data_IF_020422850791
#
_entry.id   IF_020422850791
#
_cell.length_a   1.000
_cell.length_b   1.000
_cell.length_c   1.000
_cell.angle_alpha   90.00
_cell.angle_beta   90.00
_cell.angle_gamma   90.00
#
_symmetry.space_group_name_H-M   'P 1'
#
loop_
_entity.id
_entity.type
_entity.pdbx_description
1 polymer ?
#
# COMPACT_ATOMS: atom_id res chain seq x y z
N UNK A 1 5.71 -17.08 10.48
CA UNK A 1 4.69 -18.02 10.13
C UNK A 1 4.85 -17.09 8.54
N UNK A 2 4.37 -18.06 7.50
CA UNK A 2 4.35 -16.97 6.28
C UNK A 2 2.72 -16.58 6.35
N UNK A 3 3.31 -15.23 5.42
CA UNK A 3 2.15 -14.31 5.18
C UNK A 3 1.88 -14.26 3.47
N UNK A 4 0.41 -14.57 3.42
CA UNK A 4 -0.33 -14.63 2.20
C UNK A 4 -0.86 -12.71 2.02
N UNK A 5 0.15 -12.37 0.52
CA UNK A 5 -0.56 -10.88 0.58
C UNK A 5 -0.96 -11.00 -0.94
N UNK A 6 -2.17 -11.02 -1.12
CA UNK A 6 -2.47 -11.21 -2.76
C UNK A 6 -1.78 -9.42 -3.10
N UNK A 7 -1.68 -9.18 -4.50
CA UNK A 7 -1.64 -8.54 -4.97
C UNK A 7 -2.84 -7.53 -5.35
N UNK A 8 -3.10 -6.56 -4.36
CA UNK A 8 -4.64 -6.22 -4.62
C UNK A 8 -4.12 -4.97 -4.15
N UNK A 9 -4.05 -3.92 -5.56
CA UNK A 9 -3.67 -2.70 -5.16
C UNK A 9 -4.43 -1.84 -5.01
N UNK A 10 -4.70 -0.79 -3.88
CA UNK A 10 -6.05 0.05 -3.34
C UNK A 10 -6.34 1.37 -4.76
N UNK A 11 -7.74 1.41 -4.33
CA UNK A 11 -8.29 2.60 -5.06
C UNK A 11 -8.67 3.73 -4.23
N UNK A 12 -8.43 4.06 -2.63
CA UNK A 12 -8.81 5.02 -2.24
C UNK A 12 -7.43 5.94 -2.04
N UNK A 13 -5.98 5.80 -3.09
CA UNK A 13 -5.21 6.54 -2.92
C UNK A 13 -5.76 7.40 -4.12
N UNK A 14 -6.64 7.43 -5.29
CA UNK A 14 -7.07 7.76 -6.08
C UNK A 14 -6.04 7.49 -7.33
N UNK A 15 -4.79 7.17 -7.38
CA UNK A 15 -3.73 6.62 -8.70
C UNK A 15 -4.36 7.29 -9.82
N UNK A 16 -2.93 8.34 -10.14
CA UNK A 16 -3.05 9.03 -11.20
C UNK A 16 -2.34 8.29 -12.27
N UNK A 17 -1.74 7.03 -11.83
CA UNK A 17 -0.74 6.31 -13.55
C UNK A 17 -0.59 4.76 -12.83
N UNK A 18 -0.34 3.78 -13.22
CA UNK A 18 -0.12 2.53 -13.17
C UNK A 18 1.06 2.61 -12.04
N UNK A 19 2.28 2.55 -11.90
CA UNK A 19 3.16 2.86 -10.76
C UNK A 19 2.69 3.58 -9.44
N UNK A 20 1.98 4.62 -9.31
CA UNK A 20 1.06 4.99 -7.82
C UNK A 20 0.44 3.88 -7.68
N UNK A 21 -0.58 3.03 -9.00
CA UNK A 21 -1.19 1.79 -8.38
C UNK A 21 -0.57 0.28 -7.82
N UNK A 22 0.79 0.30 -8.41
CA UNK A 22 1.12 -0.67 -8.32
C UNK A 22 2.20 -0.48 -6.75
N UNK A 23 2.57 0.89 -6.50
CA UNK A 23 2.98 1.17 -4.96
C UNK A 23 2.15 0.56 -4.09
N UNK A 24 1.01 0.81 -4.12
CA UNK A 24 0.01 0.36 -3.05
C UNK A 24 -0.03 -0.95 -2.47
N UNK A 25 1.10 -1.90 -3.36
CA UNK A 25 0.58 -3.14 -2.58
C UNK A 25 2.27 -3.13 -2.26
N UNK A 26 3.35 -2.77 -3.17
CA UNK A 26 4.92 -2.14 -2.43
C UNK A 26 4.53 -1.68 -0.91
N UNK A 27 4.01 -0.40 -0.53
CA UNK A 27 3.75 -0.42 0.52
C UNK A 27 3.46 -1.29 1.52
N UNK A 28 2.27 -2.10 1.23
CA UNK A 28 1.76 -3.17 2.25
C UNK A 28 2.84 -4.23 2.46
N UNK A 29 3.73 -4.57 1.20
CA UNK A 29 4.95 -5.40 2.04
C UNK A 29 5.84 -4.92 2.60
N UNK A 30 6.57 -3.65 2.39
CA UNK A 30 7.01 -3.21 3.23
C UNK A 30 6.67 -3.06 4.48
N UNK A 31 5.42 -2.95 4.89
CA UNK A 31 5.06 -2.89 6.30
C UNK A 31 4.90 -4.11 7.08
N UNK A 32 4.94 -5.03 6.17
CA UNK A 32 4.99 -6.68 6.41
C UNK A 32 6.59 -6.64 6.97
N UNK A 33 7.30 -6.20 6.51
CA UNK A 33 9.09 -5.88 6.71
C UNK A 33 9.63 -5.10 7.56
N UNK A 34 8.73 -4.83 8.34
CA UNK A 34 8.70 -3.49 9.10
C UNK A 34 9.52 -2.02 8.84
N UNK A 35 9.67 -1.65 7.34
CA UNK A 35 9.93 -0.68 6.55
C UNK A 35 8.94 0.09 6.28
N UNK A 36 8.27 1.01 6.77
CA UNK A 36 7.65 1.81 6.84
C UNK A 36 7.50 2.57 5.80
N UNK A 37 7.08 2.79 4.42
CA UNK A 37 7.46 4.13 3.58
C UNK A 37 6.66 5.61 4.24
N UNK A 38 7.61 6.68 4.24
CA UNK A 38 6.94 7.91 4.35
C UNK A 38 5.71 8.44 2.89
N UNK A 39 6.27 7.75 1.69
CA UNK A 39 5.05 7.95 0.47
C UNK A 39 3.94 7.62 0.74
N UNK A 40 3.89 6.41 1.73
CA UNK A 40 2.27 5.56 1.95
C UNK A 40 0.98 6.06 1.74
N UNK A 41 0.02 6.23 0.81
CA UNK A 41 -1.24 6.48 1.18
C UNK A 41 -1.75 5.92 2.83
N UNK A 42 -1.98 6.29 3.69
CA UNK A 42 -2.62 5.49 4.73
C UNK A 42 -4.38 6.01 4.85
N UNK A 43 -5.29 5.12 4.89
CA UNK A 43 -5.96 5.71 5.42
C UNK A 43 -6.61 6.02 6.84
N UNK A 44 -6.51 7.53 6.62
CA UNK A 44 -6.58 8.18 8.06
C UNK A 44 -7.56 8.47 9.07
N UNK A 45 -9.03 7.90 8.55
CA UNK A 45 -10.35 7.76 9.21
C UNK A 45 -10.81 8.72 10.07
N UNK A 46 -10.42 9.76 9.53
CA UNK A 46 -11.33 11.50 10.22
C UNK A 46 -12.79 11.19 9.00
N UNK A 47 -13.62 11.16 10.14
CA UNK A 47 -14.87 11.60 10.12
C UNK A 47 -14.68 13.30 9.61
#
# INVERSE_FOLDING_TARGET
GAIFLPAMPSFYSKPQNLEEFIDTVVWRILDQLGLPSSSACRWQGNE
#
